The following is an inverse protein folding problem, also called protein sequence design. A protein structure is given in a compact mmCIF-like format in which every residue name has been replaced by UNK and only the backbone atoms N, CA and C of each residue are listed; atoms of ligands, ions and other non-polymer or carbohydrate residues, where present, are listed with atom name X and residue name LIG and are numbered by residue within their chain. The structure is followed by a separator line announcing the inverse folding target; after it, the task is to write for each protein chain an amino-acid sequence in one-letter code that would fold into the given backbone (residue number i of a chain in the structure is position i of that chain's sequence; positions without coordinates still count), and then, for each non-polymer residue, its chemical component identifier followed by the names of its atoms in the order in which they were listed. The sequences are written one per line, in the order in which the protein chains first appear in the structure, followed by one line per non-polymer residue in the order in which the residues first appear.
data_IF_240963908712
#
_entry.id   IF_240963908712
#
_cell.length_a   1.000
_cell.length_b   1.000
_cell.length_c   1.000
_cell.angle_alpha   90.00
_cell.angle_beta   90.00
_cell.angle_gamma   90.00
#
_symmetry.space_group_name_H-M   'P 1'
#
loop_
_entity.id
_entity.type
_entity.pdbx_description
1 polymer ?
#
# COMPACT_ATOMS: atom_id res chain seq x y z
N UNK A 1 -0.49 5.81 -15.54
CA UNK A 1 -0.68 4.11 -14.65
C UNK A 1 -2.01 4.63 -13.87
N UNK A 2 -2.71 3.33 -14.04
CA UNK A 2 -3.95 3.48 -12.94
C UNK A 2 -3.34 3.15 -11.54
N UNK A 3 -4.13 4.29 -10.64
CA UNK A 3 -3.54 4.32 -9.32
C UNK A 3 -4.09 2.89 -8.66
N UNK A 4 -5.05 1.95 -9.34
CA UNK A 4 -5.72 1.19 -8.49
C UNK A 4 -4.98 -0.43 -9.29
N UNK A 5 -3.89 -0.12 -10.28
CA UNK A 5 -3.18 -1.32 -11.18
C UNK A 5 -1.59 -0.72 -10.10
N UNK A 6 -1.08 0.04 -9.86
CA UNK A 6 -0.02 0.34 -8.90
C UNK A 6 -0.32 -0.29 -7.17
N UNK A 7 -1.47 0.14 -6.65
CA UNK A 7 -2.48 -0.77 -5.44
C UNK A 7 -1.88 -2.20 -5.55
N UNK A 8 -2.51 -2.96 -6.70
CA UNK A 8 -2.46 -4.27 -7.02
C UNK A 8 -0.90 -4.55 -7.11
N UNK A 9 0.37 -3.94 -7.55
CA UNK A 9 1.51 -4.41 -7.95
C UNK A 9 2.34 -3.96 -6.34
N UNK A 10 1.60 -3.01 -5.85
CA UNK A 10 2.52 -2.93 -4.37
C UNK A 10 2.38 -3.75 -3.79
N UNK A 11 0.71 -4.46 -3.27
CA UNK A 11 0.62 -5.49 -2.52
C UNK A 11 0.97 -7.14 -3.06
N UNK A 12 1.42 -7.01 -4.50
CA UNK A 12 1.94 -8.42 -4.71
C UNK A 12 3.35 -8.45 -4.70
N UNK A 13 3.90 -7.08 -4.41
CA UNK A 13 5.37 -7.48 -4.10
C UNK A 13 5.76 -7.42 -2.96
N UNK A 14 4.39 -7.29 -1.76
CA UNK A 14 4.81 -8.70 -0.45
C UNK A 14 4.54 -9.85 -0.33
N UNK A 15 4.20 -10.54 -1.25
CA UNK A 15 3.67 -11.52 -1.07
C UNK A 15 4.84 -12.66 -0.37
N UNK A 16 5.70 -12.77 -1.33
CA UNK A 16 7.29 -13.51 -0.48
C UNK A 16 7.49 -13.43 1.08
N UNK A 17 7.43 -12.17 1.61
CA UNK A 17 7.55 -12.03 3.11
C UNK A 17 6.50 -12.40 4.18
N UNK A 18 5.06 -11.99 2.92
CA UNK A 18 3.74 -12.55 4.42
C UNK A 18 4.05 -14.23 4.15
N UNK A 19 4.17 -15.25 2.75
CA UNK A 19 4.18 -16.29 3.07
C UNK A 19 5.69 -16.78 4.21
N UNK A 20 6.42 -16.67 4.06
CA UNK A 20 7.74 -16.30 4.73
C UNK A 20 7.29 -15.89 6.17
N UNK A 21 6.68 -15.14 6.81
CA UNK A 21 6.21 -14.75 8.27
C UNK A 21 5.18 -15.74 8.69
N UNK A 22 3.92 -15.66 7.87
CA UNK A 22 2.89 -16.79 8.41
C UNK A 22 3.07 -18.56 8.47
N UNK A 23 3.83 -18.40 7.69
CA UNK A 23 3.81 -20.29 6.94
C UNK A 23 5.58 -20.62 7.44
N UNK A 24 6.36 -20.04 7.37
CA UNK A 24 7.70 -20.73 7.78
C UNK A 24 8.26 -19.80 9.24
N UNK A 25 7.04 -19.08 9.70
CA UNK A 25 7.47 -18.30 11.38
C UNK A 25 8.79 -17.69 10.83
N UNK A 26 9.27 -17.00 9.89
CA UNK A 26 10.63 -16.15 9.97
C UNK A 26 10.39 -14.50 10.30
N UNK A 27 11.11 -14.08 12.10
CA UNK A 27 10.80 -13.44 12.51
C UNK A 27 11.48 -12.02 11.88
N UNK A 28 12.11 -12.51 11.03
CA UNK A 28 13.06 -11.28 9.96
C UNK A 28 12.03 -10.93 8.97
N UNK A 29 11.09 -11.53 8.51
CA UNK A 29 10.23 -11.47 6.97
C UNK A 29 8.56 -10.42 8.14
N UNK A 30 8.48 -11.03 9.61
CA UNK A 30 8.05 -9.83 10.16
C UNK A 30 7.94 -8.89 10.19
N UNK A 31 9.72 -8.65 10.85
CA UNK A 31 10.01 -7.10 10.14
C UNK A 31 9.78 -6.35 8.95
N UNK A 32 9.85 -7.45 7.79
CA UNK A 32 9.82 -6.70 6.71
C UNK A 32 8.43 -6.47 6.10
N UNK A 33 7.48 -7.48 6.57
CA UNK A 33 6.19 -7.07 6.36
C UNK A 33 5.04 -5.33 7.23
N UNK A 34 5.66 -5.58 8.25
CA UNK A 34 5.21 -4.61 8.98
C UNK A 34 5.97 -2.99 8.71
N UNK A 35 7.17 -3.23 7.58
CA UNK A 35 6.94 -1.97 7.03
C UNK A 35 6.99 -2.29 5.74
N UNK A 36 6.33 -2.89 5.26
CA UNK A 36 5.43 -3.22 4.13
C UNK A 36 4.08 -2.39 4.01
N UNK A 37 3.46 -2.86 5.23
CA UNK A 37 2.00 -2.17 5.98
C UNK A 37 2.15 -0.92 5.91
N UNK A 38 3.28 -0.29 6.47
CA UNK A 38 3.44 1.11 6.83
C UNK A 38 3.48 1.64 5.22
N UNK A 39 4.51 1.33 4.65
CA UNK A 39 4.56 1.85 2.85
C UNK A 39 2.95 1.75 2.75
N UNK A 40 2.39 0.85 2.65
CA UNK A 40 0.81 0.56 1.85
C UNK A 40 -0.25 1.37 2.60
N UNK A 41 -0.10 1.91 3.90
CA UNK A 41 -0.85 3.10 4.55
C UNK A 41 -0.01 4.29 3.79
N UNK A 42 0.89 4.76 3.63
CA UNK A 42 1.14 5.67 2.99
C UNK A 42 0.78 6.27 1.83
N UNK A 43 0.59 4.86 0.83
CA UNK A 43 0.53 5.27 -0.55
C UNK A 43 -1.20 4.77 -0.35
N UNK A 44 -2.13 4.40 0.13
CA UNK A 44 -3.10 4.84 0.40
C UNK A 44 -4.08 6.67 0.64
N UNK A 45 -3.02 6.68 1.78
CA UNK A 45 -3.13 8.30 2.08
C UNK A 45 -2.81 9.15 1.13
N UNK A 46 -1.61 8.90 0.57
CA UNK A 46 -1.64 9.81 -1.44
C UNK A 46 -2.75 9.67 -1.55
N UNK A 47 -3.31 8.33 -2.35
CA UNK A 47 -4.60 7.92 -3.52
C UNK A 47 -5.56 8.97 -2.46
N UNK A 48 -5.72 8.81 -1.01
CA UNK A 48 -7.32 9.48 -0.67
C UNK A 48 -6.85 11.22 -0.65
N UNK A 49 -5.43 11.66 -0.42
CA UNK A 49 -5.53 13.16 -0.53
C UNK A 49 -5.77 13.59 -2.00
N UNK A 50 -5.33 12.68 -3.10
CA UNK A 50 -5.64 13.07 -4.21
C UNK A 50 -6.80 13.12 -5.01
N UNK A 51 -7.68 12.26 -4.74
CA UNK A 51 -9.11 12.10 -4.75
C UNK A 51 -9.87 13.47 -3.41
N UNK A 52 -9.45 13.58 -2.53
CA UNK A 52 -10.07 14.85 -2.09
C UNK A 52 -9.72 16.20 -2.35
N UNK A 53 -8.56 16.15 -3.47
CA UNK A 53 -7.93 17.31 -3.95
C UNK A 53 -8.80 17.67 -5.11
N UNK A 54 -8.93 17.13 -5.82
CA UNK A 54 -9.68 16.73 -6.72
C UNK A 54 -11.21 17.11 -6.75
N UNK A 55 -11.94 16.41 -5.90
CA UNK A 55 -13.38 16.76 -5.48
C UNK A 55 -13.33 18.19 -4.61
N UNK A 56 -12.17 18.61 -4.55
CA UNK A 56 -12.25 20.49 -3.64
C UNK A 56 -12.23 21.37 -5.04
N UNK A 57 -11.20 20.85 -5.91
CA UNK A 57 -11.00 21.57 -7.43
C UNK A 57 -12.67 21.35 -7.83
N UNK A 58 -13.14 20.47 -8.25
CA UNK A 58 -14.34 20.22 -8.57
C UNK A 58 -15.64 21.62 -8.03
N UNK A 59 -15.12 21.70 -7.10
CA UNK A 59 -16.08 22.44 -6.18
C UNK A 59 -16.17 23.96 -5.95
N UNK A 60 -14.89 24.21 -6.63
CA UNK A 60 -14.58 25.58 -6.59
C UNK A 60 -14.99 26.56 -8.09
N UNK A 61 -15.12 25.71 -9.15
CA UNK A 61 -15.77 26.41 -10.16
C UNK A 61 -17.80 26.50 -10.08
#
# INVERSE_FOLDING_TARGET
MDRFNQLKELVASFEKDFEKFYVKENKTAGVRVRKHMQTLRQFAQEIRNEVQAKKSEDAGE
#
